data_IF_675452497012
#
_entry.id   IF_675452497012
#
_cell.length_a   1.000
_cell.length_b   1.000
_cell.length_c   1.000
_cell.angle_alpha   90.00
_cell.angle_beta   90.00
_cell.angle_gamma   90.00
#
_symmetry.space_group_name_H-M   'P 1'
#
loop_
_entity.id
_entity.type
_entity.pdbx_description
1 polymer ?
#
# COMPACT_ATOMS: atom_id res chain seq x y z
N UNK A 1 -30.28 -7.12 13.11
CA UNK A 1 -29.68 -7.85 13.63
C UNK A 1 -28.47 -8.57 12.86
N UNK A 2 -27.93 -8.21 11.45
CA UNK A 2 -27.06 -8.36 10.80
C UNK A 2 -26.06 -7.47 10.40
N UNK A 3 -25.92 -6.35 11.09
CA UNK A 3 -25.05 -5.88 11.65
C UNK A 3 -23.81 -5.78 12.30
N UNK A 4 -23.94 -6.33 13.09
CA UNK A 4 -23.01 -7.13 14.36
C UNK A 4 -22.09 -8.13 13.41
N UNK A 5 -21.95 -8.77 12.25
CA UNK A 5 -21.23 -9.67 11.72
C UNK A 5 -19.95 -8.99 10.34
N UNK A 6 -20.91 -8.02 9.91
CA UNK A 6 -19.60 -7.29 9.03
C UNK A 6 -18.67 -6.92 9.80
N UNK A 7 -19.00 -5.78 10.96
CA UNK A 7 -17.77 -4.90 10.92
C UNK A 7 -16.91 -5.95 12.37
N UNK A 8 -17.16 -7.29 12.65
CA UNK A 8 -16.72 -8.38 13.25
C UNK A 8 -15.24 -8.84 11.86
N UNK A 9 -16.16 -9.31 10.73
CA UNK A 9 -15.20 -9.90 9.87
C UNK A 9 -14.21 -9.01 9.08
N UNK A 10 -14.85 -7.35 9.19
CA UNK A 10 -13.85 -6.65 9.07
C UNK A 10 -12.33 -6.27 10.38
N UNK A 11 -12.81 -6.42 11.29
CA UNK A 11 -11.67 -6.31 12.37
C UNK A 11 -11.45 -7.86 12.11
N UNK A 12 -11.71 -9.03 11.88
CA UNK A 12 -10.77 -9.91 11.83
C UNK A 12 -10.01 -9.78 10.78
N UNK A 13 -10.26 -9.68 9.50
CA UNK A 13 -9.40 -9.46 8.28
C UNK A 13 -8.24 -8.25 8.16
N UNK A 14 -8.63 -7.65 9.19
CA UNK A 14 -7.79 -6.04 9.92
C UNK A 14 -6.58 -6.52 10.24
N UNK A 15 -6.93 -7.65 11.53
CA UNK A 15 -6.32 -8.18 11.90
C UNK A 15 -5.21 -9.10 11.50
N UNK A 16 -5.60 -9.82 10.28
CA UNK A 16 -5.01 -11.00 10.07
C UNK A 16 -3.77 -10.41 9.08
N UNK A 17 -4.05 -9.15 8.51
CA UNK A 17 -3.21 -8.43 7.58
C UNK A 17 -2.40 -7.80 8.38
N UNK A 18 -2.21 -7.74 9.87
CA UNK A 18 -0.78 -7.49 10.13
C UNK A 18 -0.47 -8.64 10.93
N UNK A 19 -0.94 -9.82 11.36
CA UNK A 19 -0.52 -10.93 11.83
C UNK A 19 0.09 -11.57 10.54
N UNK A 20 -0.05 -11.44 9.33
CA UNK A 20 0.77 -11.45 8.30
C UNK A 20 1.77 -11.28 8.12
N UNK A 21 2.09 -9.84 8.63
CA UNK A 21 3.38 -9.02 8.24
C UNK A 21 2.80 -8.07 6.92
N UNK A 22 1.59 -7.93 6.56
CA UNK A 22 1.47 -7.38 5.05
C UNK A 22 1.05 -5.82 5.43
N UNK A 23 0.85 -5.27 6.80
CA UNK A 23 0.67 -4.12 7.55
C UNK A 23 1.20 -3.84 8.54
N UNK A 24 2.02 -2.71 8.93
CA UNK A 24 3.07 -2.40 9.80
C UNK A 24 2.14 -2.01 10.73
N UNK A 25 2.19 -1.87 12.12
CA UNK A 25 0.99 -1.86 13.16
C UNK A 25 1.42 -0.30 13.28
N UNK A 26 2.61 0.20 13.39
CA UNK A 26 2.19 1.75 13.53
C UNK A 26 2.32 2.62 12.57
N UNK A 27 2.79 2.22 11.41
CA UNK A 27 2.52 2.76 10.23
C UNK A 27 1.24 3.50 10.11
N UNK A 28 0.59 2.02 9.67
CA UNK A 28 -1.31 2.04 9.76
C UNK A 28 -1.91 2.94 10.98
N UNK A 29 -1.44 2.92 12.39
CA UNK A 29 -1.84 3.65 12.95
C UNK A 29 -1.99 4.85 12.70
N UNK A 30 -0.23 5.38 13.00
CA UNK A 30 -0.24 6.59 12.39
C UNK A 30 -1.50 7.45 11.79
N UNK A 31 -1.27 7.05 10.23
CA UNK A 31 -2.26 7.20 9.07
C UNK A 31 -3.78 7.33 9.70
N UNK A 32 -4.52 6.11 10.46
CA UNK A 32 -5.53 6.20 10.96
C UNK A 32 -5.67 7.53 11.76
N UNK A 33 -4.76 8.09 12.48
CA UNK A 33 -5.09 9.66 13.21
C UNK A 33 -4.58 10.73 12.58
N UNK A 34 -4.66 10.69 11.59
CA UNK A 34 -5.04 11.45 10.34
C UNK A 34 -6.21 11.87 9.59
N UNK A 35 -6.78 10.67 9.49
CA UNK A 35 -8.57 11.16 9.45
C UNK A 35 -9.39 11.89 10.36
N UNK A 36 -9.67 12.50 10.16
CA UNK A 36 -10.92 13.44 10.80
C UNK A 36 -11.84 13.92 10.30
N UNK A 37 -12.78 14.65 10.59
CA UNK A 37 -14.27 15.10 9.77
C UNK A 37 -13.83 16.27 8.80
N UNK A 38 -12.60 16.73 8.39
CA UNK A 38 -12.75 17.48 7.53
C UNK A 38 -11.82 16.74 6.10
N UNK A 39 -11.31 15.37 6.26
CA UNK A 39 -11.02 14.67 5.37
C UNK A 39 -11.13 13.08 6.26
N UNK A 40 -12.40 12.77 5.35
CA UNK A 40 -13.11 11.41 6.31
C UNK A 40 -12.65 9.76 5.92
N UNK A 41 -11.95 10.33 4.35
CA UNK A 41 -11.57 8.86 3.76
C UNK A 41 -9.81 9.29 3.75
N UNK A 42 -8.93 9.63 4.20
CA UNK A 42 -7.84 9.96 3.89
C UNK A 42 -7.11 8.61 3.99
N UNK A 43 -7.24 7.48 4.96
CA UNK A 43 -6.78 6.35 4.95
C UNK A 43 -6.70 5.64 3.19
N UNK A 44 -8.25 5.80 3.43
CA UNK A 44 -8.80 4.97 2.05
C UNK A 44 -7.49 5.68 0.71
N UNK A 45 -8.31 6.58 0.78
CA UNK A 45 -6.97 7.08 0.06
C UNK A 45 -5.35 7.11 -0.33
N UNK A 46 -4.72 7.19 1.06
CA UNK A 46 -3.78 6.90 0.68
C UNK A 46 -3.56 5.22 0.05
N UNK A 47 -4.07 4.71 0.50
CA UNK A 47 -4.14 2.94 -0.09
C UNK A 47 -4.44 2.69 -1.35
N UNK A 48 -5.27 4.02 -2.13
CA UNK A 48 -6.02 4.00 -3.16
C UNK A 48 -4.78 4.59 -4.26
N UNK A 49 -3.83 5.45 -3.62
CA UNK A 49 -2.70 5.94 -4.28
C UNK A 49 -1.54 4.99 -4.28
N UNK A 50 -1.52 4.80 -3.39
CA UNK A 50 -0.20 3.42 -2.85
C UNK A 50 -0.85 1.94 -4.03
N UNK A 51 -1.76 1.56 -4.07
CA UNK A 51 -1.99 0.91 -5.00
C UNK A 51 -1.90 0.75 -6.24
N UNK A 52 -2.44 1.76 -7.17
CA UNK A 52 -1.84 2.94 -8.28
C UNK A 52 -0.61 3.00 -8.82
N UNK A 53 -0.17 3.41 -7.76
CA UNK A 53 1.16 3.78 -8.05
C UNK A 53 2.33 2.70 -7.92
N UNK A 54 2.22 1.63 -7.04
CA UNK A 54 2.94 0.13 -6.96
C UNK A 54 2.88 -0.57 -8.13
N UNK A 55 1.44 -0.42 -8.67
CA UNK A 55 0.86 -1.00 -9.98
C UNK A 55 1.94 -0.75 -11.12
N UNK A 56 1.87 0.99 -11.59
CA UNK A 56 3.01 1.27 -12.33
C UNK A 56 4.11 1.43 -12.13
N UNK A 57 4.74 1.20 -10.58
CA UNK A 57 6.02 0.80 -10.69
C UNK A 57 6.74 -0.58 -10.81
N UNK A 58 5.56 -1.39 -10.83
CA UNK A 58 6.22 -2.94 -10.99
C UNK A 58 6.10 -2.81 -12.73
N UNK A 59 5.08 -2.39 -13.19
CA UNK A 59 5.24 -2.50 -14.56
C UNK A 59 6.37 -1.91 -15.54
N UNK A 60 6.76 -0.93 -14.57
CA UNK A 60 8.21 -0.36 -15.32
C UNK A 60 9.14 -1.31 -15.04
N UNK A 61 9.39 -1.46 -13.89
CA UNK A 61 10.15 -2.84 -13.91
C UNK A 61 10.63 -4.08 -14.19
N UNK A 62 9.44 -4.30 -14.67
CA UNK A 62 9.03 -5.77 -15.82
C UNK A 62 9.71 -4.97 -17.01
N UNK A 63 9.07 -3.83 -17.41
CA UNK A 63 9.39 -3.50 -19.11
C UNK A 63 11.00 -2.95 -18.72
N UNK A 64 12.15 -2.58 -18.08
CA UNK A 64 13.35 -2.28 -17.97
C UNK A 64 14.06 -3.81 -18.04
N UNK A 65 13.65 -5.01 -17.27
CA UNK A 65 13.99 -6.37 -16.99
C UNK A 65 13.67 -6.66 -18.37
N UNK A 66 12.94 -6.62 -19.41
CA UNK A 66 12.99 -6.73 -20.48
C UNK A 66 13.88 -6.71 -21.91
N UNK A 67 14.37 -5.03 -21.23
CA UNK A 67 15.41 -4.21 -22.09
C UNK A 67 16.42 -5.36 -22.51
N UNK A 68 17.43 -5.64 -23.70
CA UNK A 68 18.70 -6.38 -23.70
C UNK A 68 19.75 -5.06 -24.20
N UNK A 69 20.91 -4.62 -23.73
CA UNK A 69 21.07 -5.42 -22.42
C UNK A 69 20.01 -4.56 -21.37
N UNK A 70 19.92 -5.06 -20.24
CA UNK A 70 18.76 -4.26 -19.38
C UNK A 70 19.75 -3.00 -18.71
N UNK A 71 18.94 -1.89 -18.61
CA UNK A 71 19.05 -0.76 -18.48
C UNK A 71 18.57 -0.85 -16.18
N UNK A 72 19.71 -0.80 -15.93
CA UNK A 72 20.05 -1.08 -14.38
C UNK A 72 19.72 0.54 -13.54
N UNK A 73 20.30 1.72 -14.43
CA UNK A 73 19.96 3.01 -13.72
C UNK A 73 18.11 2.47 -13.50
N UNK A 74 17.80 2.48 -14.61
CA UNK A 74 15.77 2.67 -14.77
C UNK A 74 15.57 1.97 -13.76
N UNK A 75 15.52 0.34 -13.67
CA UNK A 75 15.19 -0.53 -12.73
C UNK A 75 15.76 -0.10 -11.65
N UNK A 76 16.98 0.37 -10.55
CA UNK A 76 17.09 0.84 -9.91
C UNK A 76 16.01 2.25 -9.48
N UNK A 77 15.88 2.86 -10.30
CA UNK A 77 15.25 3.90 -9.98
C UNK A 77 13.76 3.50 -9.59
N UNK A 78 13.47 2.66 -10.34
CA UNK A 78 12.22 2.14 -10.37
C UNK A 78 11.50 1.37 -9.02
N UNK A 79 12.53 0.26 -8.62
CA UNK A 79 13.10 0.39 -7.19
C UNK A 79 12.97 1.19 -6.04
N UNK A 80 13.57 2.30 -5.72
CA UNK A 80 13.73 3.06 -5.42
C UNK A 80 12.55 3.45 -4.77
N UNK A 81 11.55 3.80 -6.16
CA UNK A 81 10.15 4.64 -5.55
C UNK A 81 9.06 3.68 -5.17
N UNK A 82 9.41 2.38 -5.41
CA UNK A 82 8.27 1.56 -5.21
C UNK A 82 8.22 0.91 -3.26
N UNK A 83 9.89 1.20 -3.29
CA UNK A 83 10.24 0.91 -1.77
C UNK A 83 10.15 1.86 -1.05
N UNK A 84 9.96 3.11 -1.27
CA UNK A 84 9.76 4.51 -1.21
C UNK A 84 8.21 4.72 -0.65
N UNK A 85 7.60 4.56 -1.72
CA UNK A 85 5.89 4.35 -1.44
C UNK A 85 5.35 3.13 -0.68
N UNK A 86 5.94 2.03 -0.04
CA UNK A 86 5.82 1.38 0.61
C UNK A 86 6.34 1.66 1.87
N UNK A 87 6.70 2.39 2.71
CA UNK A 87 7.59 2.70 3.66
C UNK A 87 6.67 4.37 4.43
N UNK A 88 6.18 4.82 3.31
CA UNK A 88 5.24 5.97 3.73
C UNK A 88 4.09 5.94 3.97
#
# INVERSE_FOLDING_TARGET
MASTSLRQQLSIMRQSLFDEGLLDHEQVSYLETLENEDDPNFIENVFTLFLRDSSRYIDSIEKALETTPVDHPVTERMMYRLKGSSAR
#
